data_IF_724358871558
#
_entry.id   IF_724358871558
#
_cell.length_a   1.000
_cell.length_b   1.000
_cell.length_c   1.000
_cell.angle_alpha   90.00
_cell.angle_beta   90.00
_cell.angle_gamma   90.00
#
_symmetry.space_group_name_H-M   'P 1'
#
loop_
_entity.id
_entity.type
_entity.pdbx_description
1 polymer ?
#
# COMPACT_ATOMS: atom_id res chain seq x y z
N UNK A 1 1.44 1.00 1.78
CA UNK A 1 0.83 0.79 2.68
C UNK A 1 0.30 1.93 2.23
N UNK A 2 -1.29 1.59 2.51
CA UNK A 2 -2.80 2.75 1.86
C UNK A 2 -3.62 2.51 2.78
N UNK A 3 -4.10 3.36 3.42
CA UNK A 3 -5.96 3.21 3.68
C UNK A 3 -6.89 3.15 3.09
N UNK A 4 -6.33 3.11 2.22
CA UNK A 4 -7.57 2.90 0.82
C UNK A 4 -7.11 2.14 -0.76
N UNK A 5 -8.13 1.79 -1.34
CA UNK A 5 -7.93 1.60 -2.54
C UNK A 5 -7.38 2.51 -3.38
N UNK A 6 -6.44 2.00 -4.11
CA UNK A 6 -6.03 3.15 -5.49
C UNK A 6 -7.11 3.35 -6.53
N UNK A 7 -7.97 4.18 -6.61
CA UNK A 7 -8.71 4.47 -7.71
C UNK A 7 -8.84 5.36 -8.33
N UNK A 8 -8.71 4.63 -9.60
CA UNK A 8 -8.63 5.77 -10.90
C UNK A 8 -10.24 6.76 -11.04
N UNK A 9 -9.14 7.86 -10.66
CA UNK A 9 -10.00 9.50 -11.07
C UNK A 9 -10.76 9.61 -9.70
N UNK A 10 -10.44 8.67 -8.13
CA UNK A 10 -11.58 8.86 -6.94
C UNK A 10 -11.29 10.07 -5.94
N UNK A 11 -9.83 10.33 -6.11
CA UNK A 11 -9.17 11.93 -5.06
C UNK A 11 -8.19 11.87 -5.64
N UNK A 12 -7.22 13.20 -5.57
CA UNK A 12 -6.17 13.95 -5.61
C UNK A 12 -4.98 12.61 -5.29
N UNK A 13 -5.18 12.21 -3.62
CA UNK A 13 -4.57 10.76 -2.97
C UNK A 13 -4.36 9.73 -3.84
N UNK A 14 -5.78 9.18 -3.95
CA UNK A 14 -5.68 7.75 -5.17
C UNK A 14 -4.96 7.76 -6.36
N UNK A 15 -5.33 9.19 -7.00
CA UNK A 15 -4.04 9.24 -8.36
C UNK A 15 -2.98 9.29 -8.12
N UNK A 16 -2.38 10.46 -6.76
CA UNK A 16 -1.08 10.44 -6.89
C UNK A 16 0.27 8.74 -6.24
N UNK A 17 -1.04 8.07 -5.45
CA UNK A 17 -0.12 6.63 -5.60
C UNK A 17 -0.25 6.09 -6.49
N UNK A 18 -1.45 5.82 -7.67
CA UNK A 18 -1.46 5.35 -8.61
C UNK A 18 -0.13 6.08 -9.60
N UNK A 19 0.19 7.19 -9.74
CA UNK A 19 1.22 7.91 -10.16
C UNK A 19 2.94 7.28 -9.87
N UNK A 20 3.22 6.81 -8.72
CA UNK A 20 3.98 6.55 -8.13
C UNK A 20 4.56 5.15 -8.31
N UNK A 21 3.31 4.25 -8.08
CA UNK A 21 3.01 3.10 -8.71
C UNK A 21 3.68 2.59 -9.89
N UNK A 22 2.86 3.76 -10.91
CA UNK A 22 3.50 3.43 -12.30
C UNK A 22 5.14 3.90 -12.63
N UNK A 23 5.76 5.23 -11.93
CA UNK A 23 6.90 5.14 -11.91
C UNK A 23 7.80 4.26 -11.51
N UNK A 24 7.80 3.33 -10.28
CA UNK A 24 8.42 1.95 -10.11
C UNK A 24 8.06 0.84 -10.51
N UNK A 25 7.08 0.89 -11.68
CA UNK A 25 6.65 -0.16 -12.28
C UNK A 25 7.56 0.02 -13.61
N UNK A 26 7.79 1.21 -14.09
CA UNK A 26 8.64 1.64 -15.14
C UNK A 26 10.04 1.95 -15.22
N UNK A 27 10.46 1.33 -13.84
CA UNK A 27 11.68 1.10 -13.40
C UNK A 27 12.33 -0.12 -13.07
N UNK A 28 11.20 -1.32 -13.65
CA UNK A 28 11.27 -2.47 -12.89
C UNK A 28 10.83 -3.12 -11.65
N UNK A 29 10.60 -1.99 -11.04
CA UNK A 29 9.94 -2.46 -9.29
C UNK A 29 9.15 -3.65 -8.86
N UNK A 30 9.84 -4.41 -8.25
CA UNK A 30 8.33 -5.53 -7.92
C UNK A 30 8.04 -4.90 -6.22
N UNK A 31 6.64 -4.93 -6.94
CA UNK A 31 5.74 -3.68 -6.07
C UNK A 31 4.49 -5.00 -5.31
N UNK A 32 4.92 -4.30 -3.48
CA UNK A 32 3.51 -5.41 -2.86
C UNK A 32 2.68 -3.92 -2.57
N UNK A 33 1.35 -4.28 -2.14
CA UNK A 33 0.51 -3.16 -1.90
C UNK A 33 -0.26 -3.60 -0.59
N UNK A 34 -0.03 -3.62 -0.17
CA UNK A 34 -0.52 -3.76 1.93
C UNK A 34 -1.33 -2.51 2.18
N UNK A 35 -2.66 -3.25 2.33
CA UNK A 35 -3.75 -2.11 2.81
C UNK A 35 -4.87 -2.95 3.49
N UNK A 36 -4.88 -2.28 5.06
CA UNK A 36 -6.47 -3.02 5.87
C UNK A 36 -7.38 -2.84 5.28
N UNK A 37 -8.09 -2.33 4.29
CA UNK A 37 -9.49 -1.78 3.78
C UNK A 37 -9.81 -3.08 3.45
N UNK A 38 -11.36 -2.88 3.28
CA UNK A 38 -12.09 -3.95 3.01
C UNK A 38 -12.33 -3.56 1.23
N UNK A 39 -11.77 -4.91 0.34
CA UNK A 39 -11.42 -4.31 -1.06
C UNK A 39 -13.43 -3.94 -1.63
N UNK A 40 -12.82 -2.23 -1.92
CA UNK A 40 -14.66 -1.78 -2.81
C UNK A 40 -14.43 -1.94 -4.18
N UNK A 41 -15.52 -1.75 -4.59
CA UNK A 41 -15.77 -1.88 -6.17
C UNK A 41 -15.48 -1.18 -6.64
N UNK A 42 -14.56 -0.26 -6.70
CA UNK A 42 -14.11 1.12 -7.59
C UNK A 42 -12.70 0.73 -7.78
N UNK A 43 -11.77 -0.31 -6.80
CA UNK A 43 -10.16 -0.60 -6.95
C UNK A 43 -9.73 -0.48 -8.27
N UNK A 44 -8.48 -0.03 -8.34
CA UNK A 44 -8.04 -0.05 -9.34
C UNK A 44 -7.35 -1.43 -9.57
N UNK A 45 -7.13 -2.71 -10.68
CA UNK A 45 -6.72 -3.45 -11.01
C UNK A 45 -4.89 -3.56 -10.62
N UNK A 46 -5.00 -3.60 -9.40
CA UNK A 46 -3.03 -3.78 -9.16
C UNK A 46 -2.65 -5.24 -9.82
N UNK A 47 -3.26 -6.21 -9.23
CA UNK A 47 -3.00 -7.31 -9.72
C UNK A 47 -2.83 -7.68 -11.40
N UNK A 48 -3.77 -7.06 -12.51
CA UNK A 48 -3.68 -6.67 -13.99
C UNK A 48 -2.02 -5.77 -13.95
N UNK A 49 -1.29 -5.45 -13.31
CA UNK A 49 -0.26 -4.59 -12.87
C UNK A 49 0.87 -5.44 -12.28
N UNK A 50 0.97 -6.71 -12.56
CA UNK A 50 1.92 -7.51 -11.85
C UNK A 50 2.02 -7.16 -10.10
N UNK A 51 1.51 -6.25 -9.83
CA UNK A 51 1.63 -5.95 -8.61
C UNK A 51 1.08 -6.75 -7.74
N UNK A 52 1.61 -7.46 -6.33
CA UNK A 52 1.05 -8.48 -5.21
C UNK A 52 0.16 -7.45 -4.05
N UNK A 53 -0.92 -8.07 -4.19
CA UNK A 53 -1.71 -7.73 -2.78
C UNK A 53 -1.48 -8.31 -1.63
N UNK A 54 -1.59 -7.83 -0.50
CA UNK A 54 -1.64 -8.20 0.60
C UNK A 54 -2.53 -7.34 1.53
N UNK A 55 -3.55 -8.20 2.30
CA UNK A 55 -4.28 -7.59 3.22
C UNK A 55 -3.55 -7.44 4.24
N UNK A 56 -3.70 -6.63 5.58
CA UNK A 56 -2.83 -6.31 6.66
C UNK A 56 -3.64 -6.02 7.85
N UNK A 57 -3.86 -6.18 8.83
CA UNK A 57 -4.38 -5.84 10.00
C UNK A 57 -4.04 -4.37 10.33
N UNK A 58 -4.23 -3.61 10.88
CA UNK A 58 -4.20 -2.43 12.08
C UNK A 58 -3.94 -2.78 13.40
N UNK A 59 -2.54 -2.36 13.49
CA UNK A 59 -1.91 -2.88 14.70
C UNK A 59 -1.68 -3.81 15.38
N UNK A 60 -1.77 -4.86 14.78
CA UNK A 60 -1.48 -6.37 14.66
C UNK A 60 0.23 -6.72 14.48
N UNK A 61 0.75 -7.69 15.26
CA UNK A 61 2.15 -8.34 15.05
C UNK A 61 2.31 -9.09 13.65
N UNK A 62 1.31 -9.42 12.84
CA UNK A 62 1.71 -9.82 11.75
C UNK A 62 1.82 -8.85 10.94
N UNK A 63 1.73 -7.73 10.78
CA UNK A 63 2.16 -6.80 10.15
C UNK A 63 3.51 -7.00 10.17
N UNK A 64 4.65 -7.03 11.41
CA UNK A 64 6.15 -7.45 11.58
C UNK A 64 6.97 -8.58 10.97
N UNK A 65 5.63 -10.05 11.24
CA UNK A 65 5.88 -11.18 10.66
C UNK A 65 5.83 -10.79 9.37
N UNK A 66 5.07 -10.26 8.57
CA UNK A 66 4.99 -9.74 6.65
C UNK A 66 5.93 -9.08 6.56
N UNK A 67 6.09 -7.85 7.03
CA UNK A 67 7.63 -7.40 6.43
C UNK A 67 9.11 -8.01 6.41
N UNK A 68 9.04 -8.95 7.64
CA UNK A 68 9.89 -9.98 7.58
C UNK A 68 10.60 -10.76 6.54
N UNK A 69 9.29 -11.37 6.62
CA UNK A 69 9.74 -12.16 5.74
C UNK A 69 9.17 -12.08 4.31
N UNK A 70 8.59 -10.42 4.22
CA UNK A 70 8.71 -9.96 2.77
C UNK A 70 10.10 -9.33 2.27
N UNK A 71 11.12 -9.30 3.57
CA UNK A 71 12.18 -7.97 3.10
C UNK A 71 12.06 -7.11 1.68
N UNK A 72 11.69 -5.98 1.68
CA UNK A 72 11.55 -5.21 1.61
C UNK A 72 12.47 -3.95 1.23
N UNK A 73 13.00 -3.38 0.24
CA UNK A 73 14.40 -2.74 -0.41
C UNK A 73 13.87 -1.24 0.51
N UNK A 74 12.33 -1.18 0.26
CA UNK A 74 11.98 -0.02 0.40
C UNK A 74 10.52 -0.14 1.09
N UNK A 75 9.84 0.95 1.81
CA UNK A 75 8.61 0.70 2.29
C UNK A 75 8.00 2.51 2.04
N UNK A 76 6.60 2.53 1.21
CA UNK A 76 6.32 3.54 1.39
C UNK A 76 4.66 3.46 2.08
N UNK A 77 4.51 4.88 3.10
CA UNK A 77 3.46 5.14 3.03
C UNK A 77 2.49 6.46 2.17
N UNK A 78 1.34 5.69 1.88
CA UNK A 78 0.10 6.82 1.35
C UNK A 78 -0.02 7.65 2.21
N UNK A 79 -0.16 7.81 3.56
CA UNK A 79 -0.15 9.46 4.34
C UNK A 79 0.57 8.89 5.84
N UNK A 80 1.06 9.50 6.09
CA UNK A 80 1.60 9.86 7.19
C UNK A 80 0.01 9.96 8.13
N UNK A 81 0.18 8.43 9.01
CA UNK A 81 -0.66 9.12 10.31
C UNK A 81 0.87 9.40 11.10
N UNK A 82 0.03 10.62 10.99
CA UNK A 82 1.11 11.82 11.78
C UNK A 82 1.30 11.00 13.08
N UNK A 83 2.44 11.46 13.22
CA UNK A 83 3.49 11.13 14.33
C UNK A 83 2.48 11.02 16.11
N UNK A 84 1.45 10.82 16.17
CA UNK A 84 0.90 10.37 17.37
C UNK A 84 0.42 9.37 17.04
N UNK A 85 0.71 8.11 16.19
CA UNK A 85 0.31 6.88 16.77
C UNK A 85 1.22 6.10 16.67
N UNK A 86 2.61 6.71 16.89
CA UNK A 86 3.79 5.81 17.44
C UNK A 86 4.16 6.28 19.06
N UNK A 87 3.09 7.19 19.33
CA UNK A 87 2.80 6.83 20.79
C UNK A 87 1.96 5.79 21.70
N UNK A 88 2.46 4.69 21.61
CA UNK A 88 2.90 3.26 22.40
C UNK A 88 3.61 2.11 21.47
N UNK A 89 4.44 2.10 22.23
CA UNK A 89 5.35 0.45 21.77
C UNK A 89 6.40 0.48 20.48
#
# INVERSE_FOLDING_TARGET
MGYVWPEPGSSAASGHMMQLIQCFLEHDWHITFASPATEGEHRADLISLGIHEVRIALNDSSFDVFVSELQPHVVLFDQFMIEEQFGWR
#
